data_IF_600199800084
#
_entry.id   IF_600199800084
#
_cell.length_a   1.000
_cell.length_b   1.000
_cell.length_c   1.000
_cell.angle_alpha   90.00
_cell.angle_beta   90.00
_cell.angle_gamma   90.00
#
_symmetry.space_group_name_H-M   'P 1'
#
loop_
_entity.id
_entity.type
_entity.pdbx_description
1 polymer ?
#
# COMPACT_ATOMS: atom_id res chain seq x y z
N UNK A 1 0.37 -7.82 -23.93
CA UNK A 1 0.00 -6.96 -23.03
C UNK A 1 0.35 -7.06 -21.57
N UNK A 2 0.76 -6.14 -21.47
CA UNK A 2 1.34 -5.54 -19.49
C UNK A 2 -0.02 -6.27 -18.78
N UNK A 3 0.24 -7.14 -17.69
CA UNK A 3 -0.62 -7.47 -16.95
C UNK A 3 -1.27 -6.18 -16.34
N UNK A 4 -2.31 -6.27 -15.70
CA UNK A 4 -2.81 -5.23 -15.06
C UNK A 4 -2.01 -5.08 -13.61
N UNK A 5 -1.90 -3.89 -13.00
CA UNK A 5 -1.03 -3.42 -11.46
C UNK A 5 -2.14 -4.15 -11.25
N UNK A 6 -3.26 -4.18 -10.94
CA UNK A 6 -4.00 -4.91 -9.78
C UNK A 6 -4.30 -6.69 -9.61
N UNK A 7 -4.10 -6.99 -10.92
CA UNK A 7 -3.87 -8.65 -11.21
C UNK A 7 -2.45 -8.83 -11.02
N UNK A 8 -1.21 -8.24 -11.23
CA UNK A 8 0.00 -8.33 -10.85
C UNK A 8 0.09 -8.63 -9.11
N UNK A 9 -0.10 -7.35 -8.37
CA UNK A 9 0.18 -7.63 -7.23
C UNK A 9 -0.63 -8.49 -6.62
N UNK A 10 -2.13 -8.86 -6.83
CA UNK A 10 -3.12 -9.70 -6.33
C UNK A 10 -2.19 -11.52 -6.49
N UNK A 11 -1.64 -11.18 -7.78
CA UNK A 11 -0.80 -12.78 -7.74
C UNK A 11 0.09 -12.75 -6.93
N UNK A 12 1.08 -11.82 -7.07
CA UNK A 12 2.70 -11.88 -5.84
C UNK A 12 1.74 -11.75 -4.17
N UNK A 13 0.45 -11.60 -4.27
CA UNK A 13 -0.09 -11.64 -2.56
C UNK A 13 -0.30 -13.00 -2.43
N UNK A 14 -1.09 -13.62 -3.12
CA UNK A 14 -1.62 -15.24 -3.37
C UNK A 14 -0.98 -16.19 -3.35
N UNK A 15 0.58 -15.85 -3.92
CA UNK A 15 1.60 -16.89 -4.22
C UNK A 15 2.53 -16.77 -2.98
N UNK A 16 2.47 -15.57 -2.07
CA UNK A 16 3.56 -15.29 -0.66
C UNK A 16 4.85 -14.72 -1.38
N UNK A 17 4.97 -13.96 -2.95
CA UNK A 17 6.29 -13.89 -3.49
C UNK A 17 6.72 -12.03 -3.14
N UNK A 18 6.39 -11.93 -2.06
CA UNK A 18 6.48 -10.71 -1.51
C UNK A 18 7.79 -9.87 -1.73
N UNK A 19 9.03 -10.39 -2.04
CA UNK A 19 9.75 -10.07 -2.27
C UNK A 19 10.19 -9.46 -3.50
N UNK A 20 9.39 -10.61 -5.11
CA UNK A 20 9.37 -9.83 -6.40
C UNK A 20 8.28 -9.21 -5.75
N UNK A 21 6.95 -8.62 -5.22
CA UNK A 21 6.14 -7.65 -5.05
C UNK A 21 6.78 -6.58 -4.68
N UNK A 22 7.84 -6.35 -3.96
CA UNK A 22 8.82 -4.94 -3.41
C UNK A 22 9.33 -4.76 -4.89
N UNK A 23 10.42 -5.88 -4.97
CA UNK A 23 10.29 -5.11 -6.64
C UNK A 23 10.15 -4.60 -7.19
N UNK A 24 8.93 -5.46 -7.86
CA UNK A 24 7.96 -4.69 -8.54
C UNK A 24 7.42 -3.45 -8.49
N UNK A 25 6.84 -3.54 -7.42
CA UNK A 25 6.65 -2.30 -6.60
C UNK A 25 7.71 -1.28 -6.92
N UNK A 26 8.74 -1.04 -7.02
CA UNK A 26 9.95 -0.32 -7.15
C UNK A 26 10.21 0.27 -8.66
N UNK A 27 9.55 -0.86 -9.51
CA UNK A 27 9.54 -0.28 -10.84
C UNK A 27 8.36 0.26 -11.58
N UNK A 28 7.45 -0.32 -10.81
CA UNK A 28 5.84 0.01 -11.10
C UNK A 28 5.73 1.81 -11.42
N UNK A 29 5.22 1.94 -12.49
CA UNK A 29 4.51 3.28 -12.87
C UNK A 29 3.44 3.99 -11.62
N UNK A 30 3.50 4.75 -11.20
CA UNK A 30 2.70 5.24 -9.63
C UNK A 30 1.77 5.49 -10.35
N UNK A 31 1.68 6.32 -11.80
CA UNK A 31 -0.05 6.63 -12.24
C UNK A 31 -0.77 5.49 -12.54
N UNK A 32 0.10 4.81 -12.88
CA UNK A 32 -0.97 3.13 -13.55
C UNK A 32 -1.37 2.64 -12.11
N UNK A 33 -0.10 2.22 -11.35
CA UNK A 33 -0.96 1.69 -10.13
C UNK A 33 -1.54 2.33 -9.15
N UNK A 34 -2.40 3.78 -9.09
CA UNK A 34 -3.06 4.84 -8.35
C UNK A 34 -4.00 4.54 -9.09
N UNK A 35 -4.47 4.32 -10.27
CA UNK A 35 -5.44 3.94 -11.22
C UNK A 35 -5.97 2.44 -10.59
N UNK A 36 -5.10 1.46 -10.99
CA UNK A 36 -5.72 0.19 -10.70
C UNK A 36 -5.55 -0.29 -8.98
N UNK A 37 -5.00 0.56 -7.92
CA UNK A 37 -4.94 0.63 -6.69
C UNK A 37 -7.19 0.55 -6.51
N UNK A 38 -7.90 0.92 -6.46
CA UNK A 38 -9.26 0.75 -5.94
C UNK A 38 -9.47 -0.63 -6.34
N UNK A 39 -9.21 -1.47 -7.30
CA UNK A 39 -9.86 -2.45 -7.84
C UNK A 39 -9.10 -3.18 -6.69
N UNK A 40 -7.71 -3.01 -6.08
CA UNK A 40 -7.59 -4.41 -5.06
C UNK A 40 -8.41 -4.56 -3.92
N UNK A 41 -8.23 -5.80 -3.65
CA UNK A 41 -8.79 -6.49 -2.45
C UNK A 41 -7.93 -5.61 -0.95
N UNK A 42 -8.62 -5.28 -0.40
CA UNK A 42 -8.15 -4.69 1.22
C UNK A 42 -6.79 -5.11 1.39
N UNK A 43 -6.99 -6.56 1.59
CA UNK A 43 -5.69 -6.89 1.75
C UNK A 43 -4.44 -7.20 1.12
N UNK A 44 -4.54 -6.96 -0.48
CA UNK A 44 -3.35 -6.60 -1.04
C UNK A 44 -3.30 -4.87 -1.15
N UNK A 45 -3.66 -4.10 -0.89
CA UNK A 45 -3.24 -3.02 -0.88
C UNK A 45 -2.64 -2.61 0.32
N UNK A 46 -3.20 -2.98 1.14
CA UNK A 46 -2.33 -3.08 2.53
C UNK A 46 -0.74 -3.51 2.35
N UNK A 47 -0.93 -5.17 2.09
CA UNK A 47 0.66 -5.54 1.78
C UNK A 47 1.41 -4.84 1.13
N UNK A 48 0.76 -4.53 0.04
CA UNK A 48 1.40 -3.43 -0.90
C UNK A 48 2.27 -2.73 -0.74
N UNK A 49 1.49 -1.83 0.12
CA UNK A 49 1.70 -0.52 0.97
C UNK A 49 2.65 -0.49 1.55
N UNK A 50 2.51 -1.57 2.62
CA UNK A 50 3.55 -1.96 3.62
C UNK A 50 4.77 -2.46 2.92
N UNK A 51 5.36 -2.44 1.82
CA UNK A 51 5.89 -3.55 0.72
C UNK A 51 7.03 -2.49 0.17
N UNK A 52 6.48 -1.04 -0.24
CA UNK A 52 6.98 -0.02 -0.67
C UNK A 52 8.11 0.46 0.61
N UNK A 53 8.72 1.08 0.33
CA UNK A 53 9.98 2.21 1.29
C UNK A 53 9.02 3.01 1.51
N UNK A 54 9.48 3.69 2.79
CA UNK A 54 8.60 4.58 3.16
C UNK A 54 8.66 6.41 1.92
N UNK A 55 9.89 6.87 1.57
CA UNK A 55 9.03 7.76 0.54
C UNK A 55 8.48 7.27 0.11
N UNK A 56 8.60 6.20 -0.97
CA UNK A 56 7.94 5.58 -2.16
C UNK A 56 6.36 5.93 -1.69
N UNK A 57 6.26 5.28 -0.26
CA UNK A 57 4.83 5.07 -0.03
C UNK A 57 4.13 6.62 0.52
N UNK A 58 4.80 7.52 0.69
CA UNK A 58 4.11 8.59 1.12
C UNK A 58 3.70 9.45 0.06
N UNK A 59 5.20 8.96 -1.25
CA UNK A 59 4.44 9.82 -2.12
C UNK A 59 3.39 9.22 -3.27
N UNK A 60 3.56 7.67 -3.32
CA UNK A 60 2.15 7.23 -3.47
C UNK A 60 0.68 7.58 -2.82
N UNK A 61 0.83 7.58 -1.63
CA UNK A 61 -0.19 7.89 -0.89
C UNK A 61 -1.10 8.91 -1.27
N UNK A 62 0.06 10.22 -1.54
CA UNK A 62 -0.07 11.91 -1.95
C UNK A 62 -0.94 11.69 -3.32
N UNK A 63 -0.87 10.74 -4.00
CA UNK A 63 -1.52 10.78 -5.32
C UNK A 63 -2.87 10.00 -5.41
N UNK A 64 -3.26 9.44 -4.17
CA UNK A 64 -4.13 8.37 -4.09
C UNK A 64 -5.60 9.05 -3.79
N UNK A 65 -6.43 9.06 -4.05
CA UNK A 65 -8.12 9.51 -4.17
C UNK A 65 -8.01 9.40 -2.47
N UNK A 66 -9.09 10.25 -2.06
CA UNK A 66 -9.44 10.36 -0.79
C UNK A 66 -9.76 9.46 -0.37
N UNK A 67 -10.82 8.58 -0.26
CA UNK A 67 -11.17 6.97 0.09
C UNK A 67 -10.00 6.12 0.45
N UNK A 68 -8.99 6.14 -0.60
CA UNK A 68 -7.85 5.64 -0.45
C UNK A 68 -7.13 5.51 0.58
N UNK A 69 -6.55 6.57 0.54
CA UNK A 69 -5.89 7.15 1.83
C UNK A 69 -6.33 7.29 3.00
N UNK A 70 -7.47 7.48 3.12
CA UNK A 70 -8.33 7.28 4.23
C UNK A 70 -8.40 5.25 5.01
N UNK A 71 -8.33 4.75 3.92
CA UNK A 71 -8.23 3.11 4.26
C UNK A 71 -6.86 2.83 4.08
N UNK A 72 -5.74 3.79 3.87
CA UNK A 72 -4.45 3.40 3.88
C UNK A 72 -4.24 3.62 5.31
N UNK A 73 -4.32 5.05 6.03
CA UNK A 73 -4.55 5.36 7.00
C UNK A 73 -5.01 4.80 8.19
N UNK A 74 -6.34 4.40 7.74
CA UNK A 74 -7.01 3.30 8.83
C UNK A 74 -5.91 2.16 9.16
N UNK A 75 -5.61 1.34 8.13
CA UNK A 75 -4.65 0.19 8.33
C UNK A 75 -3.23 0.70 8.48
N UNK A 76 -2.57 1.62 8.60
CA UNK A 76 -1.31 2.56 9.24
C UNK A 76 -0.32 1.60 10.06
N UNK A 77 -1.34 0.45 11.11
CA UNK A 77 -0.48 -0.53 12.25
C UNK A 77 0.22 -1.68 11.15
N UNK A 78 1.16 -2.24 11.44
CA UNK A 78 1.91 -3.49 11.04
C UNK A 78 0.72 -4.78 11.21
N UNK A 79 -0.22 -4.19 12.18
CA UNK A 79 -0.85 -5.62 12.50
C UNK A 79 -2.23 -5.67 11.02
N UNK A 80 -2.21 -4.75 11.10
CA UNK A 80 -3.70 -4.61 9.75
C UNK A 80 -3.36 -5.97 8.48
N UNK A 81 -1.72 -6.31 8.39
CA UNK A 81 -1.66 -7.70 7.49
C UNK A 81 -1.42 -8.50 8.50
N UNK A 82 -1.85 -9.00 10.02
CA UNK A 82 -1.72 -10.10 10.48
C UNK A 82 -1.79 -11.35 10.02
N UNK A 83 -3.13 -11.94 9.23
CA UNK A 83 -3.17 -12.37 8.12
C UNK A 83 -2.23 -13.14 7.44
N UNK A 84 -1.24 -12.42 7.03
CA UNK A 84 0.04 -12.57 5.99
C UNK A 84 0.91 -12.56 6.79
N UNK A 85 1.19 -12.22 7.98
CA UNK A 85 2.18 -12.78 9.16
C UNK A 85 2.70 -13.74 9.55
N UNK A 86 0.93 -14.01 10.09
CA UNK A 86 1.20 -14.99 10.90
C UNK A 86 1.95 -16.40 11.06
N UNK A 87 2.31 -17.28 9.55
CA UNK A 87 2.92 -18.02 9.29
C UNK A 87 3.89 -17.69 8.59
N UNK A 88 4.07 -16.44 8.08
CA UNK A 88 5.63 -16.45 7.34
C UNK A 88 6.61 -16.17 7.74
N UNK A 89 7.68 -16.83 7.29
CA UNK A 89 9.20 -17.17 7.80
C UNK A 89 9.50 -15.47 8.31
N UNK A 90 10.56 -15.31 9.11
CA UNK A 90 10.72 -14.51 9.94
C UNK A 90 11.39 -13.64 8.72
N UNK A 91 11.95 -14.21 7.54
CA UNK A 91 12.74 -13.16 6.66
C UNK A 91 11.96 -12.24 5.56
N UNK A 92 10.93 -12.83 5.49
CA UNK A 92 9.51 -12.99 4.45
C UNK A 92 8.72 -11.15 5.69
N UNK A 93 8.18 -11.35 6.78
CA UNK A 93 8.05 -10.72 7.76
C UNK A 93 8.68 -9.28 7.91
N UNK A 94 10.25 -9.02 7.83
CA UNK A 94 11.32 -8.49 7.56
C UNK A 94 11.21 -7.52 6.29
N UNK A 95 10.62 -8.18 5.42
CA UNK A 95 10.14 -7.19 3.97
C UNK A 95 9.07 -5.96 4.67
N UNK A 96 7.99 -6.52 5.11
CA UNK A 96 7.12 -5.42 5.51
C UNK A 96 7.27 -4.12 6.87
N UNK A 97 7.27 -3.06 5.62
CA UNK A 97 8.18 -1.60 6.49
C UNK A 97 6.86 -1.48 7.23
N UNK A 98 7.40 -1.40 8.63
CA UNK A 98 6.59 -0.38 9.82
C UNK A 98 7.53 0.48 9.63
N UNK A 99 6.16 1.66 8.91
CA UNK A 99 6.30 2.84 8.72
C UNK A 99 6.50 3.56 9.85
N UNK A 100 7.32 4.42 10.00
CA UNK A 100 8.11 5.70 10.99
C UNK A 100 6.94 6.30 11.85
N UNK A 101 6.67 6.78 13.20
CA UNK A 101 5.68 7.44 13.98
C UNK A 101 5.24 8.84 12.92
N UNK A 102 6.63 9.53 12.75
CA UNK A 102 6.64 10.54 11.80
C UNK A 102 5.45 10.83 10.78
N UNK A 103 5.26 9.31 9.95
CA UNK A 103 4.60 8.98 9.07
C UNK A 103 3.07 8.89 9.27
N UNK A 104 2.65 8.90 10.21
CA UNK A 104 1.66 8.83 10.80
C UNK A 104 1.01 10.10 10.89
N UNK A 105 1.45 11.13 11.32
CA UNK A 105 1.41 12.53 10.95
C UNK A 105 1.24 13.28 9.98
N UNK A 106 2.40 13.04 8.88
CA UNK A 106 2.37 13.34 7.58
C UNK A 106 0.99 12.96 6.87
N UNK A 107 0.85 11.40 7.02
CA UNK A 107 -0.59 10.81 6.13
C UNK A 107 -1.83 11.53 7.19
N UNK A 108 -1.99 12.03 8.12
CA UNK A 108 -2.85 13.05 8.70
C UNK A 108 -3.31 14.20 8.76
N UNK A 109 -2.25 15.10 8.70
CA UNK A 109 -1.99 16.15 7.97
C UNK A 109 -2.50 16.40 6.56
N UNK A 110 -2.39 15.39 5.45
CA UNK A 110 -2.16 15.11 4.33
C UNK A 110 -4.67 15.08 4.37
N UNK A 111 -4.83 14.08 5.16
CA UNK A 111 -6.40 13.71 5.12
C UNK A 111 -6.81 14.72 5.53
N UNK A 112 -6.51 15.49 6.69
CA UNK A 112 -7.24 16.49 7.34
C UNK A 112 -6.98 17.71 6.72
N UNK A 113 -5.84 18.19 5.51
CA UNK A 113 -6.10 19.39 4.38
C UNK A 113 -6.91 19.19 3.28
N UNK A 114 -7.06 17.85 2.93
CA UNK A 114 -8.34 17.95 1.90
C UNK A 114 -10.32 17.60 2.26
N UNK A 115 -10.28 17.62 3.21
CA UNK A 115 -12.37 17.47 3.67
C UNK A 115 -12.65 18.30 2.96
N UNK A 116 -12.37 19.37 2.57
CA UNK A 116 -13.33 20.80 1.59
C UNK A 116 -13.63 20.22 0.50
N UNK A 117 -13.41 19.61 -0.61
CA UNK A 117 -13.95 19.48 -1.76
C UNK A 117 -14.49 17.50 -1.70
N UNK A 118 -15.22 17.21 -1.41
CA UNK A 118 -16.00 16.50 -2.11
C UNK A 118 -17.07 16.51 -2.38
N UNK A 119 -17.65 16.39 -3.98
CA UNK A 119 -18.58 16.44 -4.47
C UNK A 119 -19.53 15.51 -3.98
N UNK A 120 -20.95 15.95 -4.10
CA UNK A 120 -22.05 15.16 -3.92
C UNK A 120 -22.20 14.43 -4.68
#
# INVERSE_FOLDING_TARGET
>A
MRADASTAVAGFVRTGEYARLRAWLAQADRKELARAWPRLAPLHKLAAFKLMDAASALDFYRVLPYRERYFLFSGFPLQSIAPLLFDAPAATRRLFVQLPARFYGDMLEDLVREPAKAPQ
#
